data_IF_256728484749
#
_entry.id   IF_256728484749
#
_cell.length_a   1.000
_cell.length_b   1.000
_cell.length_c   1.000
_cell.angle_alpha   90.00
_cell.angle_beta   90.00
_cell.angle_gamma   90.00
#
_symmetry.space_group_name_H-M   'P 1'
#
loop_
_entity.id
_entity.type
_entity.pdbx_description
1 polymer ?
#
# COMPACT_ATOMS: atom_id res chain seq x y z
N UNK A 1 19.96 12.35 -13.05
CA UNK A 1 19.86 10.52 -13.12
C UNK A 1 18.69 10.32 -12.66
N UNK A 2 17.91 9.45 -13.54
CA UNK A 2 16.49 9.23 -12.88
C UNK A 2 16.75 8.03 -12.25
N UNK A 3 15.97 7.94 -10.96
CA UNK A 3 16.08 7.20 -10.37
C UNK A 3 15.77 5.65 -10.75
N UNK A 4 16.13 4.66 -9.96
CA UNK A 4 15.79 3.59 -10.45
C UNK A 4 14.26 2.97 -10.32
N UNK A 5 13.46 3.68 -9.95
CA UNK A 5 12.01 3.41 -9.43
C UNK A 5 11.04 4.48 -11.20
N UNK A 6 12.04 5.39 -11.67
CA UNK A 6 11.23 5.94 -12.91
C UNK A 6 11.61 5.24 -13.97
N UNK A 7 12.43 4.88 -13.85
CA UNK A 7 13.15 3.58 -15.44
C UNK A 7 11.96 2.24 -15.12
N UNK A 8 11.71 1.76 -13.95
CA UNK A 8 10.81 0.29 -13.89
C UNK A 8 9.38 1.04 -14.01
N UNK A 9 9.27 2.31 -13.63
CA UNK A 9 7.85 3.14 -14.25
C UNK A 9 7.58 3.26 -15.42
N UNK A 10 9.19 3.43 -15.96
CA UNK A 10 8.54 3.81 -17.55
C UNK A 10 8.69 2.67 -18.07
N UNK A 11 9.61 1.33 -17.89
CA UNK A 11 9.57 0.04 -18.56
C UNK A 11 7.81 -0.54 -17.87
N UNK A 12 7.36 -0.08 -17.13
CA UNK A 12 6.19 -0.85 -16.70
C UNK A 12 5.02 0.25 -18.10
N UNK A 13 5.10 1.47 -17.80
CA UNK A 13 4.36 2.20 -18.21
C UNK A 13 4.37 1.54 -20.15
N UNK A 14 5.88 1.47 -20.48
CA UNK A 14 6.21 1.04 -22.01
C UNK A 14 4.96 -0.09 -22.36
N UNK A 15 4.90 -1.31 -21.62
CA UNK A 15 4.83 -2.82 -21.59
C UNK A 15 3.04 -2.41 -21.40
N UNK A 16 2.63 -1.47 -20.92
CA UNK A 16 0.76 -1.50 -20.72
C UNK A 16 0.53 -0.77 -22.00
N UNK A 17 1.28 0.38 -22.51
CA UNK A 17 0.79 1.02 -23.67
C UNK A 17 1.13 0.10 -24.67
N UNK A 18 2.08 -1.11 -25.10
CA UNK A 18 1.97 -2.08 -25.71
C UNK A 18 0.20 -2.82 -26.30
N UNK A 19 -0.08 -2.61 -24.91
CA UNK A 19 -1.49 -3.17 -24.92
C UNK A 19 -2.92 -2.57 -24.98
N UNK A 20 -2.52 -1.37 -25.53
CA UNK A 20 -3.60 -0.07 -24.98
C UNK A 20 -4.43 -0.46 -24.14
N UNK A 21 -3.95 -0.45 -22.98
CA UNK A 21 -4.71 -0.72 -21.39
C UNK A 21 -3.81 0.97 -20.41
N UNK A 22 -3.72 1.64 -21.30
CA UNK A 22 -2.87 2.84 -21.01
C UNK A 22 -4.05 3.77 -20.55
N UNK A 23 -4.23 3.74 -18.99
CA UNK A 23 -5.13 4.62 -18.61
C UNK A 23 -4.87 6.11 -18.45
N UNK A 24 -5.73 7.49 -18.42
CA UNK A 24 -4.86 8.61 -18.59
C UNK A 24 -4.34 8.81 -17.13
N UNK A 25 -4.57 8.06 -16.05
CA UNK A 25 -3.66 8.37 -14.64
C UNK A 25 -3.72 6.72 -14.33
N UNK A 26 -2.44 6.30 -14.06
CA UNK A 26 -2.58 4.58 -13.97
C UNK A 26 -2.58 4.75 -12.08
N UNK A 27 -2.66 5.45 -11.44
CA UNK A 27 -3.09 5.32 -9.57
C UNK A 27 -4.10 5.98 -9.44
N UNK A 28 -5.08 5.94 -10.33
CA UNK A 28 -6.37 6.92 -10.01
C UNK A 28 -7.78 5.98 -9.89
N UNK A 29 -7.70 4.71 -10.87
CA UNK A 29 -8.84 3.62 -10.92
C UNK A 29 -8.70 2.26 -10.13
N UNK A 30 -9.70 1.53 -9.76
CA UNK A 30 -9.76 0.26 -9.27
C UNK A 30 -8.80 -0.94 -10.45
N UNK A 31 -7.92 -1.27 -10.05
CA UNK A 31 -6.89 -2.09 -11.03
C UNK A 31 -8.11 -3.45 -11.40
N UNK A 32 -8.03 -3.94 -12.41
CA UNK A 32 -8.52 -4.90 -12.59
C UNK A 32 -7.44 -6.03 -12.32
N UNK A 33 -8.35 -7.27 -11.86
CA UNK A 33 -7.51 -8.35 -11.21
C UNK A 33 -8.21 -9.50 -11.92
N UNK A 34 -6.99 -9.79 -13.06
CA UNK A 34 -7.33 -10.54 -14.10
C UNK A 34 -6.22 -11.69 -14.40
N UNK A 35 -6.02 -13.02 -14.23
CA UNK A 35 -4.21 -13.70 -14.17
C UNK A 35 -4.52 -13.62 -16.04
N UNK A 36 -5.88 -14.15 -16.72
CA UNK A 36 -5.66 -14.67 -17.95
C UNK A 36 -5.27 -13.80 -18.99
N UNK A 37 -6.16 -12.35 -18.98
CA UNK A 37 -6.05 -11.44 -19.82
C UNK A 37 -5.10 -10.94 -20.56
N UNK A 38 -3.88 -11.30 -20.15
CA UNK A 38 -2.50 -10.58 -20.48
C UNK A 38 -2.36 -11.73 -21.63
N UNK A 39 -2.84 -13.29 -21.15
CA UNK A 39 -2.48 -14.20 -22.42
C UNK A 39 -3.50 -14.33 -23.63
N UNK A 40 -4.76 -14.28 -22.97
CA UNK A 40 -5.70 -13.81 -23.89
C UNK A 40 -5.28 -12.86 -25.33
N UNK A 41 -4.92 -11.54 -24.57
CA UNK A 41 -4.72 -10.42 -25.82
C UNK A 41 -3.60 -10.83 -26.42
N UNK A 42 -2.62 -11.86 -26.10
CA UNK A 42 -0.84 -12.03 -26.85
C UNK A 42 -1.62 -13.14 -27.37
N UNK A 43 -2.23 -13.98 -27.56
CA UNK A 43 -3.07 -15.01 -28.33
C UNK A 43 -3.95 -14.17 -29.45
N UNK A 44 -4.51 -13.57 -29.47
CA UNK A 44 -5.18 -12.69 -30.41
C UNK A 44 -6.63 -12.89 -30.36
N UNK A 45 -6.94 -13.80 -29.17
CA UNK A 45 -8.30 -14.22 -28.51
C UNK A 45 -9.04 -13.30 -28.04
N UNK A 46 -8.72 -12.25 -27.58
CA UNK A 46 -9.25 -11.02 -26.61
C UNK A 46 -8.65 -9.62 -27.74
N UNK A 47 -9.57 -9.07 -28.58
CA UNK A 47 -8.91 -7.74 -29.13
C UNK A 47 -9.01 -6.42 -28.39
N UNK A 48 -8.29 -5.65 -27.85
CA UNK A 48 -8.87 -4.06 -27.22
C UNK A 48 -9.22 -3.17 -28.01
N UNK A 49 -10.28 -3.00 -28.06
CA UNK A 49 -11.23 -1.48 -28.87
C UNK A 49 -11.20 -0.01 -28.17
N UNK A 50 -11.16 0.78 -28.82
CA UNK A 50 -10.99 2.13 -28.26
C UNK A 50 -12.96 2.25 -27.71
N UNK A 51 -13.26 3.26 -27.36
CA UNK A 51 -14.81 3.56 -26.42
C UNK A 51 -15.39 3.11 -28.29
N UNK A 52 -16.80 2.32 -27.76
CA UNK A 52 -17.92 2.59 -29.05
C UNK A 52 -18.68 3.75 -29.04
N UNK A 53 -18.61 4.20 -30.20
CA UNK A 53 -19.42 5.37 -30.66
C UNK A 53 -20.84 5.05 -30.71
N UNK A 54 -20.76 3.92 -31.91
CA UNK A 54 -22.73 3.92 -32.22
C UNK A 54 -22.83 2.32 -33.08
N UNK A 55 -23.62 1.43 -33.40
CA UNK A 55 -24.00 0.63 -33.88
C UNK A 55 -24.71 0.97 -34.93
N UNK A 56 -23.81 0.15 -36.06
CA UNK A 56 -23.93 0.10 -37.80
C UNK A 56 -24.11 -1.00 -38.39
N UNK A 57 -25.50 -1.54 -38.71
CA UNK A 57 -25.94 -2.42 -38.81
C UNK A 57 -25.98 -3.41 -38.02
N UNK A 58 -24.89 -4.92 -38.25
CA UNK A 58 -25.01 -5.66 -37.70
C UNK A 58 -23.49 -5.90 -37.09
N UNK A 59 -23.07 -4.13 -37.29
CA UNK A 59 -21.05 -4.02 -36.97
C UNK A 59 -21.34 -2.68 -35.99
N UNK A 60 -20.28 -2.58 -35.29
CA UNK A 60 -19.93 -1.72 -34.26
C UNK A 60 -18.89 -0.62 -34.89
N UNK A 61 -19.39 0.66 -34.52
CA UNK A 61 -18.40 1.97 -34.98
C UNK A 61 -17.62 2.25 -33.27
N UNK A 62 -16.26 2.60 -33.75
CA UNK A 62 -15.19 2.83 -32.62
C UNK A 62 -14.75 4.66 -33.04
N UNK A 63 -14.58 5.06 -31.31
CA UNK A 63 -14.42 6.50 -31.54
C UNK A 63 -13.29 7.22 -32.68
N UNK A 64 -12.00 6.02 -32.38
CA UNK A 64 -10.95 6.16 -33.76
C UNK A 64 -11.19 5.97 -34.98
N UNK A 65 -12.50 6.18 -35.64
CA UNK A 65 -13.42 5.51 -36.73
C UNK A 65 -13.33 4.53 -37.31
N UNK A 66 -12.84 2.93 -36.44
CA UNK A 66 -12.90 2.18 -36.98
C UNK A 66 -14.01 1.46 -36.74
N UNK A 67 -14.26 0.00 -37.54
CA UNK A 67 -15.64 -0.19 -37.95
C UNK A 67 -15.33 -1.91 -37.64
N UNK A 68 -15.95 -2.81 -36.99
CA UNK A 68 -16.03 -4.30 -36.97
C UNK A 68 -17.46 -4.64 -37.35
N UNK A 69 -17.07 -5.72 -38.89
CA UNK A 69 -18.76 -6.41 -39.17
C UNK A 69 -18.81 -7.73 -38.30
N UNK A 70 -20.01 -8.15 -38.73
CA UNK A 70 -20.20 -9.40 -38.21
C UNK A 70 -20.36 -10.04 -36.31
N UNK A 71 -20.91 -9.26 -35.74
CA UNK A 71 -21.02 -9.10 -34.47
C UNK A 71 -22.02 -9.72 -33.85
N UNK A 72 -22.05 -11.17 -33.67
CA UNK A 72 -23.26 -11.84 -33.13
C UNK A 72 -24.18 -11.38 -31.74
N UNK A 73 -22.96 -11.13 -30.88
CA UNK A 73 -23.43 -10.87 -29.63
C UNK A 73 -22.57 -9.13 -28.96
N UNK A 74 -23.48 -8.66 -28.05
CA UNK A 74 -22.88 -7.75 -27.62
C UNK A 74 -23.25 -7.92 -25.69
N UNK A 75 -21.97 -7.81 -25.06
CA UNK A 75 -22.31 -7.98 -23.48
C UNK A 75 -22.00 -6.92 -22.75
N UNK A 76 -23.07 -6.21 -22.45
CA UNK A 76 -22.62 -4.36 -21.25
C UNK A 76 -22.53 -4.81 -20.01
N UNK A 77 -21.31 -4.97 -19.74
CA UNK A 77 -20.00 -4.80 -18.54
C UNK A 77 -20.14 -4.01 -17.56
N UNK A 78 -21.14 -2.80 -17.77
CA UNK A 78 -21.02 -1.70 -17.27
C UNK A 78 -21.24 -1.27 -15.97
N UNK A 79 -21.61 -2.27 -15.31
CA UNK A 79 -21.99 -2.33 -13.99
C UNK A 79 -23.35 -2.39 -13.55
N UNK A 80 -23.39 -1.66 -11.81
CA UNK A 80 -24.80 -1.56 -11.27
C UNK A 80 -25.26 -0.41 -10.94
N UNK A 81 -26.45 -0.51 -10.93
CA UNK A 81 -26.84 0.88 -9.78
C UNK A 81 -27.88 0.32 -8.27
N UNK A 82 -27.07 0.42 -7.07
CA UNK A 82 -28.18 -0.20 -6.19
C UNK A 82 -29.21 1.11 -5.92
N UNK A 83 -30.13 0.20 -5.76
CA UNK A 83 -31.40 1.75 -5.20
C UNK A 83 -31.76 0.99 -4.04
N UNK A 84 -32.82 1.45 -2.89
CA UNK A 84 -33.56 0.98 -1.90
C UNK A 84 -35.03 1.50 -1.63
N UNK A 85 -35.44 0.63 -2.38
CA UNK A 85 -37.31 1.08 -3.08
C UNK A 85 -38.30 1.02 -1.56
N UNK A 86 -37.88 0.16 -0.76
CA UNK A 86 -37.99 0.04 0.89
C UNK A 86 -37.94 1.25 2.02
N UNK A 87 -36.67 2.42 1.18
CA UNK A 87 -36.73 3.21 2.05
C UNK A 87 -37.84 4.60 1.82
N UNK A 88 -37.50 5.48 2.95
CA UNK A 88 -38.57 6.68 2.14
C UNK A 88 -37.62 7.63 1.91
N UNK A 89 -38.12 8.17 0.49
CA UNK A 89 -37.11 8.98 -0.45
C UNK A 89 -36.39 10.39 0.19
N UNK A 90 -37.09 10.63 1.68
CA UNK A 90 -36.13 11.77 2.23
C UNK A 90 -34.93 11.72 2.48
N UNK A 91 -34.30 10.14 2.93
CA UNK A 91 -33.46 9.21 3.43
C UNK A 91 -32.44 9.28 2.11
N UNK A 92 -32.66 9.87 1.25
CA UNK A 92 -31.69 9.91 -0.30
C UNK A 92 -31.97 10.83 -1.17
N UNK A 93 -31.13 12.03 -0.01
CA UNK A 93 -31.33 13.65 0.02
C UNK A 93 -29.68 13.79 -0.60
N UNK A 94 -29.48 12.67 -1.47
CA UNK A 94 -28.01 13.27 -2.13
C UNK A 94 -28.25 13.90 -3.60
N UNK A 95 -27.52 14.71 -4.14
CA UNK A 95 -27.49 15.33 -5.45
C UNK A 95 -28.19 14.71 -6.59
N UNK A 96 -28.24 13.17 -6.49
CA UNK A 96 -28.94 12.34 -7.46
C UNK A 96 -29.44 11.37 -6.80
N UNK A 97 -30.27 11.23 -5.87
CA UNK A 97 -31.05 10.00 -5.01
C UNK A 97 -30.32 9.32 -4.27
N UNK A 98 -28.72 9.78 -3.98
CA UNK A 98 -27.96 8.61 -3.73
C UNK A 98 -27.90 8.81 -2.03
N UNK A 99 -27.68 7.62 -0.94
CA UNK A 99 -27.87 8.01 0.67
C UNK A 99 -26.40 8.41 1.02
N UNK A 100 -26.71 9.61 1.61
CA UNK A 100 -25.65 10.42 2.48
C UNK A 100 -25.17 9.85 3.67
N UNK A 101 -24.10 9.33 4.07
CA UNK A 101 -24.07 8.22 4.88
C UNK A 101 -22.51 9.12 5.88
N UNK A 102 -22.37 9.38 6.65
CA UNK A 102 -21.73 8.93 7.61
C UNK A 102 -21.34 7.57 7.98
N UNK A 103 -19.75 7.79 7.88
CA UNK A 103 -18.78 6.90 8.17
C UNK A 103 -19.34 5.52 7.29
N UNK A 104 -20.10 6.19 5.64
CA UNK A 104 -20.95 4.84 4.83
C UNK A 104 -21.85 4.14 5.95
N UNK A 105 -22.75 4.26 6.49
CA UNK A 105 -23.23 3.65 7.95
C UNK A 105 -24.62 4.14 8.00
N UNK A 106 -24.49 5.37 8.97
CA UNK A 106 -25.64 6.07 9.35
C UNK A 106 -25.94 7.15 8.70
N UNK A 107 -27.57 7.55 8.22
CA UNK A 107 -27.80 8.34 7.69
C UNK A 107 -27.99 9.87 9.03
N UNK A 108 -27.51 10.90 8.42
CA UNK A 108 -27.16 11.83 9.49
C UNK A 108 -28.86 12.83 9.54
N UNK A 109 -29.37 12.52 8.50
CA UNK A 109 -30.93 13.07 8.66
C UNK A 109 -31.90 12.43 9.52
N UNK A 110 -31.18 11.35 10.19
CA UNK A 110 -32.11 10.47 11.57
C UNK A 110 -31.60 11.31 12.46
N UNK A 111 -32.62 11.71 13.41
CA UNK A 111 -32.39 12.35 14.72
C UNK A 111 -31.92 11.62 16.13
N UNK A 112 -32.47 10.05 15.45
CA UNK A 112 -32.21 8.45 16.41
C UNK A 112 -31.34 7.44 15.60
N UNK A 113 -30.29 6.94 15.96
CA UNK A 113 -29.84 5.92 15.40
C UNK A 113 -30.58 5.15 14.96
N UNK A 114 -31.46 4.74 15.05
CA UNK A 114 -32.35 3.58 14.76
C UNK A 114 -32.02 2.69 13.60
N UNK A 115 -31.36 3.09 12.64
CA UNK A 115 -31.48 2.52 11.11
C UNK A 115 -29.58 2.91 10.50
N UNK A 116 -29.23 2.02 10.13
CA UNK A 116 -27.92 1.59 9.67
C UNK A 116 -27.95 0.77 8.30
N UNK A 117 -27.14 1.26 7.29
CA UNK A 117 -26.90 0.74 6.10
C UNK A 117 -25.70 0.21 5.94
N UNK A 118 -24.91 -0.97 6.21
CA UNK A 118 -23.97 -1.93 5.95
C UNK A 118 -23.40 -2.50 4.70
N UNK A 119 -22.21 -2.44 4.52
CA UNK A 119 -22.07 -3.05 2.60
C UNK A 119 -21.97 -1.53 1.69
N UNK A 120 -22.11 -0.64 2.18
CA UNK A 120 -22.63 0.23 0.49
C UNK A 120 -21.27 1.47 0.80
N UNK A 121 -20.15 0.53 0.13
CA UNK A 121 -19.09 1.21 0.03
C UNK A 121 -18.06 0.49 -1.38
N UNK A 122 -17.33 1.01 -1.39
CA UNK A 122 -16.34 0.55 -2.50
C UNK A 122 -14.62 0.98 -1.99
N UNK A 123 -13.80 -0.39 -1.60
CA UNK A 123 -12.62 -0.11 -1.25
C UNK A 123 -12.03 -1.26 -1.79
N UNK A 124 -10.48 -1.07 -1.86
CA UNK A 124 -9.08 -2.00 -2.53
C UNK A 124 -8.91 -2.82 -1.19
N UNK A 125 -9.66 -3.73 -1.18
CA UNK A 125 -9.52 -4.45 -0.06
C UNK A 125 -11.06 -5.38 -0.09
N UNK A 126 -10.70 -6.85 0.68
CA UNK A 126 -11.90 -7.50 1.46
C UNK A 126 -13.31 -6.58 2.11
N UNK A 127 -14.35 -7.03 1.48
CA UNK A 127 -15.34 -6.47 2.13
C UNK A 127 -16.02 -6.98 3.47
N UNK A 128 -15.48 -8.15 3.25
CA UNK A 128 -16.36 -8.54 4.77
C UNK A 128 -15.32 -8.73 6.04
N UNK A 129 -14.32 -8.40 6.30
CA UNK A 129 -13.94 -7.75 7.51
C UNK A 129 -14.35 -6.54 7.63
N UNK A 130 -14.49 -5.79 6.61
CA UNK A 130 -15.15 -4.19 6.78
C UNK A 130 -16.35 -4.15 7.19
N UNK A 131 -17.33 -4.95 7.02
CA UNK A 131 -18.70 -4.82 7.09
C UNK A 131 -18.77 -5.62 8.39
N UNK A 132 -18.24 -6.59 8.70
CA UNK A 132 -17.87 -7.41 10.36
C UNK A 132 -17.62 -5.91 11.33
N UNK A 133 -16.51 -5.44 10.41
CA UNK A 133 -16.32 -4.23 11.45
C UNK A 133 -17.48 -3.12 11.76
N UNK A 134 -18.13 -2.79 10.63
CA UNK A 134 -19.27 -1.76 10.72
C UNK A 134 -20.56 -2.25 11.59
N UNK A 135 -20.59 -3.80 11.94
CA UNK A 135 -21.62 -4.51 12.46
C UNK A 135 -21.15 -4.22 14.01
N UNK A 136 -20.00 -4.67 14.29
CA UNK A 136 -19.54 -4.29 15.58
C UNK A 136 -19.73 -3.37 15.70
N UNK A 137 -19.35 -2.24 15.38
CA UNK A 137 -19.57 -0.24 16.06
C UNK A 137 -21.54 -0.47 15.85
N UNK A 138 -22.01 -1.01 14.44
CA UNK A 138 -23.37 -0.94 14.41
C UNK A 138 -24.10 -0.91 16.05
N UNK A 139 -24.13 -2.19 16.16
CA UNK A 139 -24.39 -2.95 17.59
C UNK A 139 -24.05 -1.94 18.78
N UNK A 140 -23.13 -1.70 18.75
CA UNK A 140 -22.56 -0.41 19.93
C UNK A 140 -23.81 1.08 20.08
N UNK A 141 -24.02 1.03 18.95
CA UNK A 141 -24.39 3.16 18.65
C UNK A 141 -25.63 2.35 19.10
N UNK A 142 -26.53 1.39 18.35
CA UNK A 142 -27.84 1.00 18.81
C UNK A 142 -28.06 0.68 19.87
N UNK A 143 -27.32 0.14 20.92
CA UNK A 143 -27.43 -0.41 22.24
C UNK A 143 -27.01 0.90 22.56
N UNK A 144 -26.83 2.08 22.42
CA UNK A 144 -26.60 3.51 23.38
C UNK A 144 -24.93 3.15 23.98
N UNK A 145 -24.12 2.70 23.28
CA UNK A 145 -22.50 2.22 23.94
C UNK A 145 -21.95 3.02 23.45
N UNK A 146 -22.10 3.57 22.46
CA UNK A 146 -21.63 4.53 21.48
C UNK A 146 -22.23 5.82 20.81
N UNK A 147 -21.77 6.81 21.07
CA UNK A 147 -22.63 7.91 20.50
C UNK A 147 -22.01 8.69 19.54
N UNK A 148 -23.19 8.85 18.07
CA UNK A 148 -22.84 9.51 16.96
C UNK A 148 -22.25 10.97 17.91
N UNK A 149 -21.47 11.97 16.42
CA UNK A 149 -21.45 13.08 16.58
C UNK A 149 -22.60 13.71 16.01
N UNK A 150 -22.29 15.36 16.20
CA UNK A 150 -23.77 16.22 16.09
C UNK A 150 -23.64 15.99 14.61
N UNK A 151 -25.08 16.27 13.93
CA UNK A 151 -25.52 16.19 12.31
C UNK A 151 -24.26 17.14 11.85
N UNK A 152 -24.09 18.53 12.29
CA UNK A 152 -22.96 19.32 11.02
C UNK A 152 -21.66 18.51 11.13
N UNK A 153 -21.05 18.09 12.40
CA UNK A 153 -19.76 17.20 12.38
C UNK A 153 -20.20 15.82 11.78
N UNK A 154 -20.94 15.61 11.27
CA UNK A 154 -21.06 14.68 10.65
C UNK A 154 -21.34 14.50 8.87
N UNK A 155 -22.24 15.76 8.63
CA UNK A 155 -22.35 16.08 7.41
C UNK A 155 -20.86 16.84 6.69
N UNK A 156 -20.26 17.98 7.68
CA UNK A 156 -19.04 17.97 7.35
C UNK A 156 -18.01 16.95 7.17
N UNK A 157 -17.98 15.64 7.99
CA UNK A 157 -16.98 14.75 7.35
C UNK A 157 -17.22 14.41 6.19
N UNK A 158 -18.25 13.91 5.86
CA UNK A 158 -18.68 13.71 4.69
C UNK A 158 -18.53 14.50 3.32
N UNK A 159 -18.40 15.51 4.04
CA UNK A 159 -18.11 16.46 2.51
C UNK A 159 -16.67 16.48 2.46
N UNK A 160 -16.03 16.12 3.41
CA UNK A 160 -14.30 16.65 3.45
C UNK A 160 -14.00 15.44 3.29
N UNK A 161 -15.04 13.75 3.01
CA UNK A 161 -14.11 13.05 2.68
C UNK A 161 -14.38 12.66 0.92
N UNK A 162 -15.67 12.96 1.14
CA UNK A 162 -16.17 13.23 -0.74
C UNK A 162 -14.77 13.83 -1.11
N UNK A 163 -14.65 15.23 -0.63
CA UNK A 163 -13.81 16.31 -1.84
C UNK A 163 -12.68 15.66 -1.60
N UNK A 164 -12.29 14.90 -0.75
CA UNK A 164 -10.86 14.28 -0.66
C UNK A 164 -10.80 12.78 -2.09
N UNK A 165 -11.90 12.46 -2.06
CA UNK A 165 -11.90 11.09 -3.18
C UNK A 165 -11.97 11.67 -4.62
N UNK A 166 -12.87 12.48 -4.51
CA UNK A 166 -12.91 13.45 -5.95
C UNK A 166 -11.32 13.81 -6.55
N UNK A 167 -10.59 14.23 -6.08
CA UNK A 167 -8.58 14.06 -6.38
C UNK A 167 -8.53 12.56 -7.35
N UNK A 168 -9.20 11.59 -6.52
CA UNK A 168 -8.78 10.46 -7.47
C UNK A 168 -9.76 9.29 -8.30
N UNK A 169 -11.51 10.14 -8.00
CA UNK A 169 -12.24 9.60 -8.66
C UNK A 169 -13.31 10.75 -9.76
N UNK A 170 -13.15 10.29 -10.62
CA UNK A 170 -13.89 11.08 -11.98
C UNK A 170 -15.21 11.27 -11.38
N UNK A 171 -16.06 10.29 -11.22
CA UNK A 171 -17.35 10.35 -10.68
C UNK A 171 -17.48 10.44 -8.86
N UNK A 172 -18.60 11.27 -9.23
CA UNK A 172 -19.40 11.81 -8.21
C UNK A 172 -19.58 10.24 -6.96
N UNK A 173 -20.16 9.61 -7.57
CA UNK A 173 -20.70 8.36 -7.10
C UNK A 173 -19.79 7.90 -6.53
N UNK A 174 -18.84 6.97 -7.64
CA UNK A 174 -17.73 6.35 -7.22
C UNK A 174 -17.00 7.04 -5.87
N UNK A 175 -16.63 8.54 -5.98
CA UNK A 175 -15.92 8.94 -4.98
C UNK A 175 -16.55 9.38 -3.29
N UNK A 176 -18.05 9.27 -3.59
CA UNK A 176 -18.76 8.96 -2.31
C UNK A 176 -18.94 8.15 -1.52
N UNK A 177 -19.09 7.16 -2.38
CA UNK A 177 -18.79 5.61 -1.88
C UNK A 177 -16.98 4.86 -1.77
N UNK A 178 -16.39 5.45 -2.22
CA UNK A 178 -15.11 4.78 -2.42
C UNK A 178 -14.46 4.97 -0.19
N UNK A 179 -13.86 4.06 0.06
CA UNK A 179 -13.26 4.24 1.73
C UNK A 179 -11.49 3.65 0.95
N UNK A 180 -10.27 3.81 2.12
CA UNK A 180 -9.36 3.54 2.01
C UNK A 180 -9.49 2.34 3.08
N UNK A 181 -9.28 0.58 2.86
CA UNK A 181 -9.38 0.02 3.58
C UNK A 181 -8.60 -0.16 4.74
N UNK A 182 -7.73 -0.05 5.04
CA UNK A 182 -6.92 0.18 6.46
C UNK A 182 -7.68 1.12 7.00
N UNK A 183 -7.66 2.63 6.70
CA UNK A 183 -7.91 4.10 7.86
C UNK A 183 -9.36 3.73 7.83
N UNK A 184 -9.75 2.96 6.64
CA UNK A 184 -11.22 2.99 7.21
C UNK A 184 -11.88 1.95 8.45
N UNK A 185 -11.41 0.84 8.56
CA UNK A 185 -10.81 -0.36 9.42
C UNK A 185 -10.65 0.05 10.46
N UNK A 186 -9.21 1.05 10.72
CA UNK A 186 -8.80 1.63 12.05
C UNK A 186 -9.96 2.92 12.61
N UNK A 187 -10.63 3.04 11.82
CA UNK A 187 -11.61 4.54 11.99
C UNK A 187 -12.40 3.76 12.97
N UNK A 188 -13.30 2.60 12.36
CA UNK A 188 -14.28 1.93 12.87
C UNK A 188 -13.26 1.18 14.46
N UNK A 189 -12.59 0.49 14.05
CA UNK A 189 -12.57 0.27 15.30
C UNK A 189 -11.60 0.75 16.32
N UNK A 190 -11.61 2.18 16.31
CA UNK A 190 -11.35 3.43 17.49
C UNK A 190 -12.94 3.34 17.82
N UNK A 191 -13.73 3.73 17.12
CA UNK A 191 -15.00 3.69 17.35
C UNK A 191 -15.55 2.81 18.05
N UNK A 192 -15.05 1.41 18.28
CA UNK A 192 -15.64 0.05 19.08
C UNK A 192 -14.37 -0.14 20.09
N UNK A 193 -13.23 0.28 20.10
CA UNK A 193 -12.64 0.11 21.12
C UNK A 193 -11.48 -1.02 21.01
N UNK A 194 -11.08 -1.41 19.45
CA UNK A 194 -10.40 -2.61 19.02
C UNK A 194 -9.01 -2.19 18.20
N UNK A 195 -8.74 -1.05 17.99
CA UNK A 195 -7.95 -0.90 17.40
C UNK A 195 -6.69 -1.14 17.90
N UNK A 196 -5.44 -1.92 17.13
CA UNK A 196 -4.02 -2.29 17.66
C UNK A 196 -3.70 -0.92 18.35
N UNK A 197 -2.74 -1.02 19.28
CA UNK A 197 -2.18 -0.36 19.99
C UNK A 197 -0.47 -0.62 19.49
N UNK A 198 0.06 -0.49 17.95
CA UNK A 198 1.33 -1.00 17.89
C UNK A 198 2.29 -0.67 18.45
N UNK A 199 2.72 0.16 18.87
CA UNK A 199 3.54 0.82 19.99
C UNK A 199 3.30 0.07 21.96
N UNK A 200 2.40 -0.31 21.83
CA UNK A 200 2.41 -1.13 23.34
C UNK A 200 2.25 -2.34 22.68
N UNK A 201 2.44 -2.91 21.77
CA UNK A 201 2.13 -4.17 21.55
C UNK A 201 3.88 -4.97 20.94
N UNK A 202 4.93 -3.37 20.61
CA UNK A 202 6.04 -3.83 20.61
C UNK A 202 6.78 -4.43 21.68
N UNK A 203 6.31 -3.25 22.59
CA UNK A 203 7.46 -3.54 24.09
C UNK A 203 6.56 -4.43 24.70
N UNK A 204 5.21 -5.10 24.44
CA UNK A 204 5.00 -6.40 25.25
C UNK A 204 4.98 -7.55 24.65
N UNK A 205 4.83 -7.81 23.68
CA UNK A 205 5.49 -8.69 22.44
C UNK A 205 5.63 -8.63 20.97
N UNK A 206 7.38 -7.91 21.18
CA UNK A 206 7.62 -7.43 19.93
C UNK A 206 7.16 -8.57 18.53
N UNK A 207 7.32 -10.27 18.69
CA UNK A 207 7.08 -10.73 17.21
C UNK A 207 5.60 -10.83 17.17
N UNK A 208 4.58 -10.11 17.78
CA UNK A 208 3.52 -10.06 17.21
C UNK A 208 3.27 -8.89 16.65
N UNK A 209 3.98 -7.38 17.50
CA UNK A 209 3.85 -6.22 17.26
C UNK A 209 4.70 -5.87 15.88
N UNK A 210 5.64 -6.50 15.45
CA UNK A 210 6.39 -6.30 13.79
C UNK A 210 5.34 -7.16 13.48
N UNK A 211 4.51 -8.14 13.07
CA UNK A 211 3.81 -8.48 12.41
C UNK A 211 2.85 -7.81 12.00
N UNK A 212 2.27 -7.27 13.22
CA UNK A 212 0.68 -6.07 12.71
C UNK A 212 2.05 -4.82 12.09
N UNK A 213 3.13 -4.59 12.20
CA UNK A 213 3.01 -3.29 11.60
C UNK A 213 4.03 -3.08 10.30
N UNK A 214 4.71 -4.52 10.30
CA UNK A 214 5.18 -4.98 8.77
C UNK A 214 4.34 -6.03 7.95
N UNK A 215 3.63 -6.83 8.69
CA UNK A 215 3.31 -7.80 7.99
C UNK A 215 1.43 -7.44 6.89
N UNK A 216 1.12 -8.33 6.83
CA UNK A 216 -0.08 -8.43 6.07
C UNK A 216 -1.19 -8.08 7.28
N UNK A 217 -1.70 -6.84 6.71
CA UNK A 217 -3.29 -6.11 7.77
C UNK A 217 -4.71 -7.42 7.53
N UNK A 218 -4.22 -8.24 8.44
CA UNK A 218 -5.45 -9.61 8.44
C UNK A 218 -6.24 -9.08 9.54
N UNK A 219 -7.67 -9.47 9.08
CA UNK A 219 -9.22 -8.91 10.37
C UNK A 219 -8.72 -9.38 11.99
N UNK A 220 -7.83 -10.37 12.32
CA UNK A 220 -7.35 -11.00 13.38
C UNK A 220 -6.89 -9.89 14.25
N UNK A 221 -6.23 -9.08 13.72
CA UNK A 221 -5.43 -7.71 14.49
C UNK A 221 -6.25 -6.99 15.28
N UNK A 222 -7.99 -6.85 14.96
CA UNK A 222 -9.15 -6.07 15.49
C UNK A 222 -9.82 -7.15 16.47
N UNK A 223 -8.77 -8.75 16.88
CA UNK A 223 -9.51 -9.52 17.69
C UNK A 223 -8.89 -9.06 18.77
N UNK A 224 -7.58 -9.20 18.90
CA UNK A 224 -6.47 -8.67 19.55
C UNK A 224 -6.90 -7.99 21.53
N UNK A 225 -7.56 -6.97 21.12
CA UNK A 225 -8.33 -6.42 22.84
C UNK A 225 -9.43 -6.06 22.23
N UNK A 226 -10.03 -5.19 23.44
CA UNK A 226 -11.10 -4.59 23.53
C UNK A 226 -12.48 -5.81 23.30
N UNK A 227 -13.41 -5.48 23.35
CA UNK A 227 -14.85 -5.90 23.14
C UNK A 227 -15.02 -6.78 21.96
N UNK A 228 -15.28 -8.45 22.27
CA UNK A 228 -15.04 -9.23 21.69
C UNK A 228 -13.89 -9.98 20.74
N UNK A 229 -12.91 -9.53 22.01
CA UNK A 229 -11.22 -10.22 21.67
C UNK A 229 -11.75 -12.03 21.80
N UNK A 230 -10.77 -12.53 20.81
CA UNK A 230 -10.86 -14.06 20.63
C UNK A 230 -9.20 -14.24 20.95
N UNK A 231 -9.02 -15.46 21.81
CA UNK A 231 -7.60 -15.84 22.02
C UNK A 231 -7.01 -16.18 21.20
N UNK A 232 -7.62 -17.14 20.27
CA UNK A 232 -6.94 -17.49 18.88
C UNK A 232 -6.26 -16.44 17.64
N UNK A 233 -6.83 -15.48 18.61
CA UNK A 233 -6.19 -13.73 17.14
C UNK A 233 -4.80 -13.80 17.02
N UNK A 234 -3.88 -14.05 18.13
CA UNK A 234 -2.48 -14.21 18.37
C UNK A 234 -2.06 -15.42 17.12
N UNK A 235 -2.29 -16.74 17.69
CA UNK A 235 -2.05 -17.47 17.33
C UNK A 235 -2.04 -17.37 15.51
N UNK A 236 -3.16 -16.76 15.14
CA UNK A 236 -4.08 -16.91 13.84
C UNK A 236 -3.01 -15.54 13.19
N UNK A 237 -2.62 -14.66 13.63
CA UNK A 237 -1.64 -13.94 13.19
C UNK A 237 -0.21 -14.31 12.94
N UNK A 238 0.34 -15.48 14.05
CA UNK A 238 1.23 -16.01 13.82
C UNK A 238 1.99 -16.84 12.71
N UNK A 239 0.47 -17.56 12.71
CA UNK A 239 0.72 -19.02 11.62
C UNK A 239 -0.09 -18.70 10.18
N UNK A 240 -0.55 -17.53 10.14
CA UNK A 240 -1.16 -17.17 8.95
C UNK A 240 -0.20 -17.53 7.37
N UNK A 241 0.79 -17.24 7.51
CA UNK A 241 1.44 -17.72 6.32
C UNK A 241 2.05 -19.25 5.87
N UNK A 242 1.68 -20.28 7.23
CA UNK A 242 1.59 -21.25 7.10
C UNK A 242 0.48 -21.99 6.41
N UNK A 243 -1.01 -21.46 6.73
CA UNK A 243 -2.29 -21.69 6.30
C UNK A 243 -2.46 -21.16 5.01
N UNK A 244 -1.92 -20.53 4.83
CA UNK A 244 -1.41 -19.80 3.05
C UNK A 244 -0.82 -20.39 2.62
N UNK A 245 0.10 -21.11 2.53
CA UNK A 245 1.08 -22.06 2.10
C UNK A 245 0.27 -23.59 1.87
N UNK A 246 0.23 -24.01 2.50
CA UNK A 246 -0.64 -25.06 3.03
C UNK A 246 -1.58 -25.88 1.60
N UNK A 247 -2.35 -25.23 1.29
CA UNK A 247 -3.06 -25.76 -0.03
C UNK A 247 -2.07 -26.06 -1.51
N UNK A 248 -1.18 -24.88 -1.89
CA UNK A 248 0.30 -25.13 -1.99
C UNK A 248 1.32 -26.09 -1.81
N UNK A 249 1.01 -26.56 -0.74
CA UNK A 249 2.20 -27.60 -0.75
C UNK A 249 1.22 -29.35 -0.95
N UNK A 250 0.87 -29.60 -2.01
CA UNK A 250 0.46 -31.13 -2.65
C UNK A 250 1.40 -31.68 -2.61
N UNK A 251 2.63 -31.32 -2.70
CA UNK A 251 3.75 -32.41 -2.99
C UNK A 251 4.98 -32.43 -1.98
N UNK A 252 5.16 -33.13 -1.18
CA UNK A 252 6.53 -33.12 -0.18
C UNK A 252 7.34 -33.70 -0.72
N UNK A 253 7.95 -32.41 -0.99
CA UNK A 253 9.78 -32.04 -1.33
C UNK A 253 10.96 -32.37 -0.08
N UNK A 254 11.47 -33.30 -0.10
CA UNK A 254 12.34 -32.88 0.64
C UNK A 254 13.17 -31.62 1.23
N UNK A 255 13.20 -31.24 2.50
CA UNK A 255 13.56 -29.80 2.54
C UNK A 255 14.69 -29.55 2.44
N UNK A 256 15.20 -28.94 1.74
CA UNK A 256 16.58 -28.54 1.35
C UNK A 256 17.29 -28.12 2.36
N UNK A 257 18.62 -28.73 2.60
CA UNK A 257 19.33 -28.05 3.44
C UNK A 257 18.78 -26.78 4.26
N UNK A 258 18.68 -26.42 4.99
CA UNK A 258 18.42 -24.56 5.42
C UNK A 258 19.67 -23.87 5.26
N UNK A 259 19.43 -23.09 4.15
CA UNK A 259 20.66 -22.30 3.84
C UNK A 259 20.95 -21.48 5.12
N UNK A 260 21.71 -21.75 5.46
CA UNK A 260 22.27 -20.72 6.64
C UNK A 260 21.76 -19.43 6.15
N UNK A 261 20.96 -18.54 6.99
CA UNK A 261 20.19 -17.92 6.68
C UNK A 261 20.97 -16.43 6.67
N UNK A 262 22.31 -16.70 7.40
CA UNK A 262 23.24 -15.89 8.14
C UNK A 262 24.15 -15.55 6.99
N UNK A 263 24.17 -16.32 5.75
CA UNK A 263 24.64 -16.16 4.45
C UNK A 263 24.25 -15.88 3.50
N UNK A 264 23.41 -14.81 3.84
CA UNK A 264 22.74 -13.95 2.47
C UNK A 264 23.71 -12.93 1.86
N UNK A 265 24.87 -12.68 1.09
CA UNK A 265 25.42 -11.14 1.16
C UNK A 265 25.03 -10.15 1.10
N UNK A 266 23.44 -9.89 1.11
CA UNK A 266 22.71 -8.69 1.48
C UNK A 266 22.19 -8.65 2.61
N UNK A 267 21.78 -9.44 3.49
CA UNK A 267 21.91 -9.45 4.77
C UNK A 267 23.13 -8.99 5.24
N UNK A 268 24.35 -10.01 4.96
CA UNK A 268 24.89 -9.07 6.00
C UNK A 268 25.53 -7.93 5.56
N UNK A 269 25.85 -7.37 4.14
CA UNK A 269 25.88 -5.92 4.07
C UNK A 269 25.03 -5.46 4.31
N UNK A 270 23.79 -5.42 4.83
CA UNK A 270 22.88 -4.79 5.19
C UNK A 270 23.08 -4.38 7.00
N UNK A 271 23.73 -5.60 7.57
CA UNK A 271 23.99 -5.46 9.29
C UNK A 271 24.94 -4.79 9.09
N UNK A 272 26.24 -5.00 8.34
CA UNK A 272 27.35 -4.55 8.61
C UNK A 272 27.10 -2.65 7.93
N UNK A 273 26.49 -2.70 7.21
CA UNK A 273 26.06 -1.02 6.49
C UNK A 273 25.50 -0.36 8.51
N UNK A 274 24.24 -1.08 9.02
CA UNK A 274 23.72 -0.79 10.81
C UNK A 274 24.99 -0.35 10.89
N UNK A 275 25.47 -1.43 11.77
CA UNK A 275 26.78 -1.22 12.61
C UNK A 275 27.66 -0.25 12.26
N UNK A 276 28.10 -0.07 11.00
CA UNK A 276 28.92 1.02 11.08
C UNK A 276 28.41 2.09 11.05
N UNK A 277 27.20 1.86 10.73
CA UNK A 277 26.27 3.73 10.76
C UNK A 277 26.00 4.07 12.37
N UNK A 278 25.57 2.92 13.43
CA UNK A 278 25.32 3.06 15.05
C UNK A 278 26.71 3.48 15.36
N UNK A 279 28.05 3.13 15.12
CA UNK A 279 29.80 3.12 15.67
C UNK A 279 29.61 4.79 15.08
N UNK A 280 29.52 4.89 13.95
CA UNK A 280 29.59 6.66 13.36
C UNK A 280 28.69 7.72 14.12
N UNK A 281 27.43 6.94 14.53
CA UNK A 281 26.61 7.74 15.17
C UNK A 281 27.19 8.16 16.96
N UNK A 282 27.53 6.68 17.62
CA UNK A 282 27.63 6.22 18.65
C UNK A 282 29.34 7.29 19.01
N UNK A 283 29.95 7.79 17.90
CA UNK A 283 30.88 8.39 18.08
C UNK A 283 30.63 9.92 17.48
N UNK A 284 30.41 10.47 16.75
CA UNK A 284 29.76 11.68 16.58
C UNK A 284 28.78 12.24 17.94
N UNK A 285 27.73 11.26 18.40
CA UNK A 285 27.22 11.58 20.17
C UNK A 285 28.45 11.83 21.17
N UNK A 286 29.30 10.98 21.00
CA UNK A 286 30.74 11.08 22.00
C UNK A 286 31.56 12.40 21.88
N UNK A 287 31.71 12.89 20.70
CA UNK A 287 32.67 14.08 20.58
C UNK A 287 31.79 15.19 20.80
N UNK A 288 30.40 15.25 20.38
CA UNK A 288 29.68 16.32 20.76
C UNK A 288 29.33 16.58 21.95
N UNK A 289 29.18 15.10 23.04
CA UNK A 289 29.54 14.78 24.55
C UNK A 289 30.67 15.44 25.01
N UNK A 290 31.81 15.38 24.53
CA UNK A 290 33.28 15.61 24.98
C UNK A 290 33.19 17.49 24.96
N UNK A 291 32.43 17.91 23.08
CA UNK A 291 32.69 19.02 22.90
C UNK A 291 32.14 19.99 24.37
N UNK A 292 30.83 19.47 24.48
CA UNK A 292 30.37 20.15 25.60
C UNK A 292 30.97 20.28 26.98
N UNK A 293 31.93 19.10 26.98
CA UNK A 293 32.35 18.86 27.96
C UNK A 293 33.75 20.09 28.31
N UNK A 294 34.31 19.79 27.43
CA UNK A 294 35.45 20.42 27.21
C UNK A 294 34.69 22.47 26.95
N UNK A 295 33.62 22.60 26.87
CA UNK A 295 33.06 24.18 26.58
C UNK A 295 33.03 24.91 28.29
N UNK A 296 33.15 24.01 28.89
CA UNK A 296 32.90 24.23 30.59
C UNK A 296 34.59 24.43 30.87
N UNK A 297 35.61 24.62 30.64
CA UNK A 297 36.93 24.74 30.53
C UNK A 297 37.29 25.74 29.75
N UNK A 298 37.02 27.32 29.53
CA UNK A 298 37.66 28.17 28.93
C UNK A 298 38.79 28.97 29.83
N UNK A 299 39.59 28.14 29.98
CA UNK A 299 41.09 29.45 30.23
C UNK A 299 42.28 28.25 29.68
N UNK A 300 42.16 27.04 28.93
CA UNK A 300 43.18 26.42 28.24
C UNK A 300 42.98 26.63 26.40
N UNK A 301 42.33 27.62 26.09
CA UNK A 301 42.28 27.01 24.74
C UNK A 301 43.33 28.52 23.78
N UNK A 302 44.37 28.79 24.70
CA UNK A 302 45.54 29.48 23.48
C UNK A 302 46.30 28.77 23.46
N UNK A 303 46.83 27.35 23.85
CA UNK A 303 47.80 26.19 23.58
C UNK A 303 47.47 25.28 22.89
N UNK A 304 46.40 24.71 22.57
CA UNK A 304 46.03 23.60 21.69
C UNK A 304 46.21 24.11 20.24
N UNK A 305 45.48 25.08 20.14
CA UNK A 305 45.46 25.67 18.61
C UNK A 305 46.82 25.09 17.66
N UNK A 306 48.10 25.12 18.21
CA UNK A 306 48.99 24.87 17.81
C UNK A 306 49.59 23.39 17.47
N UNK A 307 48.80 22.33 17.60
CA UNK A 307 49.20 20.77 17.66
C UNK A 307 48.57 20.05 16.74
N UNK A 308 46.95 20.21 16.25
CA UNK A 308 46.56 19.61 16.14
C UNK A 308 46.26 19.47 14.53
N UNK A 309 46.97 20.57 13.94
CA UNK A 309 46.31 20.90 12.27
C UNK A 309 47.30 20.20 11.03
N UNK A 310 48.81 19.85 11.81
CA UNK A 310 49.41 19.17 11.26
C UNK A 310 49.28 17.88 10.66
N UNK A 311 48.24 16.70 11.25
CA UNK A 311 48.06 15.46 11.33
C UNK A 311 47.25 15.41 9.89
N UNK A 312 46.21 15.98 10.37
CA UNK A 312 45.00 15.89 9.21
C UNK A 312 44.76 16.22 8.03
N UNK A 313 46.58 17.73 7.53
CA UNK A 313 46.76 17.27 6.19
C UNK A 313 47.16 16.55 5.64
N UNK A 314 48.36 15.61 6.34
CA UNK A 314 49.51 14.86 5.95
C UNK A 314 48.40 13.48 5.15
N UNK A 315 47.00 13.13 6.05
CA UNK A 315 46.48 11.94 6.21
C UNK A 315 45.29 12.40 4.74
N UNK A 316 44.67 13.24 4.57
CA UNK A 316 44.38 13.72 2.68
C UNK A 316 45.04 13.33 1.72
N UNK A 317 46.05 13.85 2.03
CA UNK A 317 47.42 13.45 0.80
C UNK A 317 47.61 12.11 -0.17
N UNK A 318 47.91 11.38 1.51
CA UNK A 318 47.90 10.19 1.36
C UNK A 318 46.80 8.95 0.96
N UNK A 319 45.66 9.58 0.86
CA UNK A 319 44.63 8.62 0.70
C UNK A 319 44.10 9.07 -0.84
N UNK A 320 44.86 10.68 -1.75
CA UNK A 320 44.26 10.28 -3.20
C UNK A 320 45.50 10.25 -3.59
N UNK A 321 46.75 9.82 -3.31
CA UNK A 321 47.91 9.08 -3.77
C UNK A 321 47.51 7.16 -4.25
N UNK A 322 46.61 6.74 -3.01
CA UNK A 322 46.16 5.29 -3.31
C UNK A 322 44.94 5.38 -4.33
N UNK A 323 44.19 6.38 -4.25
CA UNK A 323 43.06 6.16 -5.51
C UNK A 323 43.20 6.37 -6.90
N UNK A 324 44.51 6.93 -7.15
CA UNK A 324 45.29 6.91 -8.65
C UNK A 324 45.92 5.86 -9.08
N UNK A 325 46.06 5.08 -7.95
CA UNK A 325 47.07 3.63 -8.49
C UNK A 325 46.12 2.62 -8.44
N UNK A 326 45.15 2.73 -8.02
CA UNK A 326 43.48 1.47 -8.16
C UNK A 326 42.95 1.42 -9.44
N UNK A 327 43.25 2.98 -10.09
CA UNK A 327 42.60 2.67 -11.25
C UNK A 327 43.52 2.49 -12.77
N UNK A 328 44.45 2.35 -12.40
CA UNK A 328 45.34 2.42 -13.83
C UNK A 328 45.77 0.37 -13.82
N UNK A 329 45.13 -0.28 -14.62
CA UNK A 329 44.97 -1.48 -14.68
C UNK A 329 44.43 -1.66 -15.93
N UNK A 330 45.09 -2.11 -17.18
CA UNK A 330 45.00 -2.19 -18.42
C UNK A 330 44.06 -2.52 -19.14
N UNK A 331 43.78 -2.75 -20.35
CA UNK A 331 42.43 -3.18 -21.10
C UNK A 331 43.14 -4.75 -21.75
N UNK A 332 42.08 -5.93 -21.19
CA UNK A 332 42.87 -6.82 -21.98
C UNK A 332 41.51 -7.35 -23.18
N UNK A 333 42.35 -7.50 -24.15
CA UNK A 333 41.77 -7.92 -25.42
C UNK A 333 41.03 -8.46 -25.68
N UNK A 334 39.78 -8.28 -26.54
CA UNK A 334 39.11 -8.96 -27.56
C UNK A 334 39.06 -10.43 -28.31
N UNK A 335 38.70 -11.34 -28.26
CA UNK A 335 39.14 -12.49 -29.23
C UNK A 335 37.81 -12.29 -30.07
N UNK A 336 37.18 -12.62 -31.64
CA UNK A 336 36.78 -12.94 -32.61
C UNK A 336 35.83 -13.99 -32.57
N UNK A 337 34.35 -14.35 -33.11
CA UNK A 337 33.67 -14.72 -34.14
C UNK A 337 33.18 -16.49 -33.67
N UNK A 338 32.27 -16.43 -33.71
CA UNK A 338 31.63 -18.22 -33.93
C UNK A 338 30.54 -19.31 -33.10
N UNK A 339 29.62 -19.30 -33.83
CA UNK A 339 29.08 -20.35 -33.02
C UNK A 339 27.78 -20.42 -32.43
N UNK A 340 26.84 -20.98 -33.45
CA UNK A 340 25.48 -21.56 -33.15
C UNK A 340 25.50 -22.57 -32.54
N UNK A 341 24.85 -23.06 -31.37
CA UNK A 341 23.53 -24.02 -30.96
C UNK A 341 22.87 -24.08 -30.13
N UNK A 342 21.32 -24.67 -30.37
CA UNK A 342 20.36 -24.68 -29.73
C UNK A 342 20.14 -26.29 -28.55
N UNK A 343 19.58 -26.34 -27.41
CA UNK A 343 19.21 -26.85 -27.09
C UNK A 343 17.51 -26.42 -26.48
#
# INVERSE_FOLDING_TARGET
MATFENIKNEAKKKKITNFSLCPPRLLEQKPLINDDLPGRILQGAVVLKPDLRGFQGSGLLFQDGTTEGDIDAVVFCTGYNGTFSFLPPSLCSGPRGDLNLYRRVFPPALERPTLAIMGLFQTKGPIFPAVEMQARWVTRVIAGLTQLPPRKTMLSKIETETKRNMKSYLCPRQAALHVDYIPYLDSLAEQVGVRPNILGLLLREPSVGLRVLLGPCTPYQYRLRGPGKWDGARQAILTQWERVAQPFRTRLEPEPPRPLVLLSPLLITLSVGAVMLAVVFSQCKLTLCLQDLLQDSTHLLDWFSALLLYPLVCTLEAMSSLCLYLFNVQPKQRPTEGGIAAV
#
